data_IF_394775166458
#
_entry.id   IF_394775166458
#
_cell.length_a   1.000
_cell.length_b   1.000
_cell.length_c   1.000
_cell.angle_alpha   90.00
_cell.angle_beta   90.00
_cell.angle_gamma   90.00
#
_symmetry.space_group_name_H-M   'P 1'
#
loop_
_entity.id
_entity.type
_entity.pdbx_description
1 polymer ?
#
# COMPACT_ATOMS: atom_id res chain seq x y z
N UNK A 1 -0.32 -4.90 -11.95
CA UNK A 1 1.11 -5.09 -10.72
C UNK A 1 1.28 -6.29 -10.58
N UNK A 2 2.97 -6.95 -10.69
CA UNK A 2 3.45 -7.93 -9.36
C UNK A 2 2.74 -8.50 -8.87
N UNK A 3 1.92 -9.76 -8.27
CA UNK A 3 1.67 -10.10 -7.15
C UNK A 3 2.41 -10.17 -6.33
N UNK A 4 3.63 -10.51 -6.32
CA UNK A 4 4.73 -10.46 -5.39
C UNK A 4 4.67 -9.19 -4.29
N UNK A 5 4.72 -7.99 -5.42
CA UNK A 5 5.21 -6.81 -5.08
C UNK A 5 3.37 -5.96 -4.43
N UNK A 6 2.23 -6.70 -4.64
CA UNK A 6 1.09 -6.41 -3.99
C UNK A 6 0.31 -7.04 -2.76
N UNK A 7 1.15 -8.35 -2.54
CA UNK A 7 1.16 -8.71 -1.42
C UNK A 7 2.09 -8.41 -0.17
N UNK A 8 3.20 -8.28 -1.01
CA UNK A 8 4.12 -7.36 0.43
C UNK A 8 3.44 -5.98 0.62
N UNK A 9 3.15 -5.13 -0.09
CA UNK A 9 2.30 -3.91 -0.02
C UNK A 9 1.27 -4.66 1.28
N UNK A 10 0.27 -5.36 1.09
CA UNK A 10 -0.51 -5.61 2.09
C UNK A 10 -0.16 -6.11 3.04
N UNK A 11 0.69 -6.88 3.26
CA UNK A 11 1.98 -6.73 4.40
C UNK A 11 2.16 -6.07 5.24
N UNK A 12 3.16 -5.06 4.85
CA UNK A 12 3.42 -3.60 4.88
C UNK A 12 2.55 -3.18 5.63
N UNK A 13 1.05 -2.83 4.94
CA UNK A 13 -0.20 -2.05 5.86
C UNK A 13 -0.74 -3.04 7.01
N UNK A 14 -0.70 -4.16 6.77
CA UNK A 14 -1.75 -5.08 7.90
C UNK A 14 -0.54 -5.18 9.30
N UNK A 15 0.57 -4.72 9.21
CA UNK A 15 1.90 -5.24 9.93
C UNK A 15 2.12 -3.71 10.82
N UNK A 16 1.72 -2.62 10.20
CA UNK A 16 2.25 -1.07 10.03
C UNK A 16 0.88 -0.02 10.44
N UNK A 17 -0.04 -0.53 10.21
CA UNK A 17 -1.43 0.20 10.56
C UNK A 17 -1.53 0.96 11.39
N UNK A 18 -2.10 2.15 11.73
CA UNK A 18 -2.45 2.79 12.57
C UNK A 18 -3.95 3.49 12.81
N UNK A 19 -4.30 3.61 11.84
CA UNK A 19 -6.00 3.64 11.51
C UNK A 19 -6.70 3.41 10.08
N UNK A 20 -5.95 2.84 9.20
CA UNK A 20 -6.95 2.35 8.32
C UNK A 20 -5.85 0.95 8.03
N UNK A 21 -6.62 0.23 7.67
CA UNK A 21 -7.26 -1.81 7.33
C UNK A 21 -6.96 -2.01 6.34
N UNK A 22 -6.65 -3.03 5.73
CA UNK A 22 -7.33 -3.49 4.65
C UNK A 22 -9.02 -4.57 4.69
N UNK A 23 -9.59 -3.85 4.22
CA UNK A 23 -10.75 -5.08 4.01
C UNK A 23 -11.12 -5.53 2.93
N UNK A 24 -10.49 -5.76 2.14
CA UNK A 24 -10.49 -6.58 0.93
C UNK A 24 -9.45 -6.01 -0.23
N UNK A 25 -8.78 -7.32 -0.57
CA UNK A 25 -7.25 -7.65 -0.85
C UNK A 25 -7.77 -8.18 -2.16
N UNK A 26 -9.06 -8.94 -2.64
CA UNK A 26 -9.05 -9.73 -3.99
C UNK A 26 -10.27 -9.26 -4.52
N UNK A 27 -10.86 -8.53 -4.15
CA UNK A 27 -12.41 -8.12 -4.95
C UNK A 27 -11.62 -7.65 -6.35
N UNK A 28 -12.22 -8.10 -6.94
CA UNK A 28 -12.67 -7.97 -8.70
C UNK A 28 -13.66 -6.81 -8.90
N UNK A 29 -13.30 -5.72 -9.66
CA UNK A 29 -14.58 -5.26 -10.08
C UNK A 29 -14.25 -4.73 -11.83
N UNK A 30 -15.61 -3.85 -11.56
CA UNK A 30 -15.15 -3.29 -13.33
C UNK A 30 -14.95 -1.65 -13.49
N UNK A 31 -13.53 -1.36 -13.75
CA UNK A 31 -13.49 0.24 -13.60
C UNK A 31 -13.36 0.74 -14.68
N UNK A 32 -13.79 2.60 -14.89
CA UNK A 32 -13.97 2.87 -15.85
C UNK A 32 -12.52 3.41 -16.12
N UNK A 33 -11.98 3.31 -17.49
CA UNK A 33 -11.16 3.75 -17.90
C UNK A 33 -10.92 4.85 -19.21
N UNK A 34 -10.13 5.64 -19.07
CA UNK A 34 -10.28 6.93 -20.33
C UNK A 34 -9.42 6.44 -21.20
N UNK A 35 -9.72 6.35 -22.68
CA UNK A 35 -9.48 5.53 -24.00
C UNK A 35 -9.49 6.61 -24.42
N UNK A 36 -8.71 7.45 -25.47
CA UNK A 36 -9.33 8.49 -26.03
C UNK A 36 -10.37 9.25 -26.40
N UNK A 37 -11.18 9.08 -27.14
CA UNK A 37 -12.46 9.31 -27.46
C UNK A 37 -13.49 8.67 -26.84
N UNK A 38 -13.45 7.15 -26.49
CA UNK A 38 -14.44 6.50 -25.36
C UNK A 38 -14.16 5.89 -24.20
N UNK A 39 -15.17 5.48 -22.98
CA UNK A 39 -14.77 4.88 -22.39
C UNK A 39 -15.02 3.26 -22.15
N UNK A 40 -13.72 3.24 -22.01
CA UNK A 40 -13.67 1.42 -21.59
C UNK A 40 -13.71 1.20 -20.20
N UNK A 41 -13.76 -0.39 -20.34
CA UNK A 41 -13.98 -0.84 -19.07
C UNK A 41 -12.79 -2.11 -18.87
N UNK A 42 -12.41 -1.72 -17.37
CA UNK A 42 -11.16 -3.05 -17.19
C UNK A 42 -11.65 -3.75 -16.05
N UNK A 43 -12.26 -5.09 -16.04
CA UNK A 43 -12.14 -5.50 -14.78
C UNK A 43 -10.82 -5.57 -14.23
N UNK A 44 -10.04 -4.94 -12.47
CA UNK A 44 -9.12 -5.66 -11.91
C UNK A 44 -9.08 -5.83 -10.99
N UNK A 45 -8.47 -6.78 -10.07
CA UNK A 45 -8.30 -6.55 -8.59
C UNK A 45 -8.53 -5.07 -7.66
N UNK A 46 -9.32 -4.66 -6.97
CA UNK A 46 -9.33 -3.59 -6.12
C UNK A 46 -8.40 -3.73 -4.64
N UNK A 47 -8.00 -3.17 -4.51
CA UNK A 47 -7.70 -2.74 -2.86
C UNK A 47 -8.56 -1.75 -2.38
N UNK A 48 -9.59 -2.95 -1.66
CA UNK A 48 -10.40 -1.45 -0.56
C UNK A 48 -9.75 -1.59 0.72
N UNK A 49 -9.60 -0.23 1.32
CA UNK A 49 -9.16 0.35 2.26
C UNK A 49 -10.34 0.95 3.37
N UNK A 50 -9.92 0.63 4.75
CA UNK A 50 -11.30 1.14 5.15
C UNK A 50 -10.53 1.84 6.49
N UNK A 51 -11.23 2.72 7.44
CA UNK A 51 -10.57 3.35 8.33
C UNK A 51 -11.21 2.64 9.68
N UNK A 52 -10.46 2.21 10.18
CA UNK A 52 -10.25 0.95 11.29
C UNK A 52 -11.02 2.18 12.60
N UNK A 53 -10.66 3.27 12.45
CA UNK A 53 -11.30 4.23 13.37
C UNK A 53 -11.07 5.68 13.09
N UNK A 54 -11.84 6.25 13.77
CA UNK A 54 -11.77 7.95 13.07
C UNK A 54 -10.51 8.34 13.30
N UNK A 55 -10.33 9.63 12.31
CA UNK A 55 -9.30 10.07 11.70
C UNK A 55 -9.11 11.31 11.42
N UNK A 56 -9.02 12.72 11.77
CA UNK A 56 -9.53 13.88 11.00
C UNK A 56 -10.56 13.70 10.86
N UNK A 57 -10.79 14.27 9.26
CA UNK A 57 -12.09 14.42 9.22
C UNK A 57 -12.81 13.48 8.67
N UNK A 58 -12.10 11.58 8.35
CA UNK A 58 -12.37 10.71 8.31
C UNK A 58 -13.49 9.51 9.28
N UNK A 59 -14.81 9.03 9.03
CA UNK A 59 -14.93 8.59 10.22
C UNK A 59 -15.07 7.22 10.07
N UNK A 60 -15.08 6.45 11.33
CA UNK A 60 -14.75 4.95 11.01
C UNK A 60 -15.97 4.36 10.15
N UNK A 61 -15.14 3.32 9.54
CA UNK A 61 -16.06 2.57 8.53
C UNK A 61 -16.26 3.29 7.11
N UNK A 62 -15.39 4.67 6.82
CA UNK A 62 -15.32 4.90 5.80
C UNK A 62 -14.07 4.23 4.49
N UNK A 63 -14.41 3.72 3.25
CA UNK A 63 -14.03 2.86 2.94
C UNK A 63 -13.15 3.93 1.55
N UNK A 64 -11.93 3.32 0.96
CA UNK A 64 -11.35 4.01 -0.04
C UNK A 64 -11.04 2.79 -1.08
N UNK A 65 -11.58 2.60 -2.10
CA UNK A 65 -11.14 1.35 -3.57
C UNK A 65 -10.11 2.19 -4.15
N UNK A 66 -9.13 1.36 -4.29
CA UNK A 66 -7.74 1.72 -5.09
C UNK A 66 -7.61 0.62 -6.35
N UNK A 67 -7.80 0.30 -7.58
CA UNK A 67 -7.71 -0.27 -8.46
C UNK A 67 -5.99 -0.68 -8.80
N UNK A 68 -5.78 -2.01 -8.63
CA UNK A 68 -4.99 -1.95 -9.08
C UNK A 68 -3.65 -1.92 -10.47
N UNK A 69 -4.97 -1.24 -11.55
CA UNK A 69 -4.03 -0.44 -12.19
C UNK A 69 -3.52 0.81 -11.57
N UNK A 70 -4.05 1.45 -10.91
CA UNK A 70 -3.38 3.06 -10.41
C UNK A 70 -2.29 3.03 -9.45
N UNK A 71 -2.51 1.30 -8.72
CA UNK A 71 -1.11 1.03 -8.07
C UNK A 71 0.10 0.89 -9.12
N UNK A 72 0.07 0.45 -9.94
CA UNK A 72 0.81 -0.16 -10.74
C UNK A 72 1.47 1.63 -11.53
N UNK A 73 0.50 2.00 -11.75
CA UNK A 73 0.34 3.35 -12.50
C UNK A 73 1.51 4.05 -11.29
N UNK A 74 1.23 4.15 -10.20
CA UNK A 74 2.02 4.68 -8.97
C UNK A 74 3.15 4.58 -8.42
N UNK A 75 3.41 2.89 -8.98
CA UNK A 75 4.37 1.94 -8.52
C UNK A 75 5.91 2.62 -9.97
N UNK A 76 4.87 2.54 -11.12
CA UNK A 76 5.88 3.01 -12.19
C UNK A 76 6.40 4.04 -11.64
N UNK A 77 5.77 5.43 -11.00
CA UNK A 77 6.16 6.82 -10.99
C UNK A 77 6.84 6.75 -10.13
N UNK A 78 6.83 6.35 -8.41
CA UNK A 78 7.50 5.77 -7.71
C UNK A 78 9.37 5.37 -8.16
N UNK A 79 9.46 4.21 -8.72
CA UNK A 79 10.90 3.92 -9.91
C UNK A 79 11.50 4.82 -10.23
N UNK A 80 10.25 5.92 -10.76
CA UNK A 80 10.71 6.99 -11.67
C UNK A 80 12.04 7.96 -10.91
N UNK A 81 11.13 8.45 -9.62
CA UNK A 81 11.28 9.23 -8.75
C UNK A 81 12.51 8.77 -7.90
N UNK A 82 12.41 7.42 -7.48
CA UNK A 82 13.54 7.38 -6.70
C UNK A 82 14.17 6.14 -6.66
N UNK A 83 15.35 6.70 -7.39
CA UNK A 83 16.97 5.76 -7.77
C UNK A 83 16.89 4.94 -6.86
N UNK A 84 17.00 5.36 -5.25
CA UNK A 84 17.55 4.00 -4.02
C UNK A 84 16.24 3.02 -4.13
N UNK A 85 14.82 3.83 -4.57
CA UNK A 85 13.92 2.73 -4.31
C UNK A 85 14.01 2.13 -5.38
N UNK A 86 14.34 2.33 -6.61
CA UNK A 86 14.62 1.78 -7.75
C UNK A 86 15.40 0.35 -7.72
N UNK A 87 17.18 1.11 -7.32
CA UNK A 87 17.81 -0.26 -6.90
C UNK A 87 17.68 -1.03 -5.79
N UNK A 88 16.89 -0.67 -4.66
CA UNK A 88 16.75 -1.52 -3.66
C UNK A 88 15.55 -2.89 -4.05
N UNK A 89 14.32 -2.69 -4.79
CA UNK A 89 13.77 -3.53 -6.01
C UNK A 89 14.16 -4.25 -6.69
N UNK A 90 15.59 -4.24 -7.02
CA UNK A 90 16.17 -5.26 -7.73
C UNK A 90 16.14 -6.44 -7.44
N UNK A 91 16.29 -6.58 -5.84
CA UNK A 91 16.65 -7.53 -4.93
C UNK A 91 15.34 -8.11 -4.47
N UNK A 92 14.12 -7.91 -5.30
CA UNK A 92 13.13 -8.77 -5.10
C UNK A 92 11.75 -7.64 -4.37
N UNK A 93 10.54 -8.47 -3.92
CA UNK A 93 9.73 -7.82 -3.36
C UNK A 93 9.47 -7.74 -1.92
N UNK A 94 10.58 -8.09 -0.99
CA UNK A 94 10.82 -8.42 0.20
C UNK A 94 11.43 -6.71 0.70
N UNK A 95 11.94 -6.25 -0.05
CA UNK A 95 12.65 -4.93 0.05
C UNK A 95 11.89 -3.73 -0.04
N UNK A 96 10.52 -3.54 -0.28
CA UNK A 96 9.27 -2.77 -0.37
C UNK A 96 9.08 -2.70 1.30
N UNK A 97 9.50 -1.17 1.71
CA UNK A 97 9.08 -0.75 3.37
C UNK A 97 7.80 -0.39 3.41
N UNK A 98 7.59 0.29 4.92
CA UNK A 98 6.50 1.03 5.17
C UNK A 98 6.13 2.34 4.17
N UNK A 99 6.97 2.95 4.58
CA UNK A 99 7.51 4.03 3.54
C UNK A 99 7.23 3.94 2.29
N UNK A 100 7.64 3.08 1.86
CA UNK A 100 7.48 3.26 -0.03
C UNK A 100 5.66 2.57 -0.26
N UNK A 101 5.80 1.59 0.47
CA UNK A 101 3.70 1.46 1.03
C UNK A 101 3.20 2.63 0.80
N UNK A 102 3.66 3.79 1.88
CA UNK A 102 3.13 5.04 2.36
C UNK A 102 3.12 5.96 0.79
N UNK A 103 4.13 5.98 0.16
CA UNK A 103 4.63 6.90 -0.95
C UNK A 103 3.51 6.25 -2.31
N UNK A 104 3.31 4.61 -2.45
CA UNK A 104 2.36 4.24 -3.72
C UNK A 104 1.04 4.38 -3.20
N UNK A 105 0.76 4.34 -2.38
CA UNK A 105 -0.79 4.68 -1.75
C UNK A 105 -0.86 6.44 -2.56
N UNK A 106 -0.42 6.71 -1.55
CA UNK A 106 -0.70 8.05 -1.95
C UNK A 106 -0.59 8.49 -3.35
N UNK A 107 0.45 8.24 -4.00
CA UNK A 107 0.62 8.40 -5.26
C UNK A 107 -0.56 7.75 -5.94
N UNK A 108 -0.88 6.58 -6.06
CA UNK A 108 -2.13 5.87 -6.62
C UNK A 108 -3.27 6.79 -6.51
N UNK A 109 -3.52 7.41 -5.20
CA UNK A 109 -4.55 8.42 -4.83
C UNK A 109 -5.01 9.32 -5.26
N UNK A 110 -3.84 9.92 -5.92
CA UNK A 110 -3.59 11.65 -6.14
C UNK A 110 -3.69 12.32 -4.86
N UNK A 111 -3.23 11.44 -3.44
CA UNK A 111 -2.99 12.07 -2.08
C UNK A 111 -4.22 11.98 -1.37
N UNK A 112 -5.25 11.96 -2.26
CA UNK A 112 -6.26 11.45 -0.53
C UNK A 112 -6.46 10.30 0.29
N UNK A 113 -5.65 9.56 0.35
CA UNK A 113 -5.17 8.59 1.38
C UNK A 113 -3.75 8.54 1.74
N UNK A 114 -3.83 8.69 3.30
CA UNK A 114 -2.25 8.70 3.93
C UNK A 114 -2.65 7.83 5.07
N UNK A 115 -1.96 6.83 4.69
CA UNK A 115 -1.70 5.15 5.66
C UNK A 115 -1.29 5.75 7.49
N UNK A 116 -0.76 6.71 7.15
CA UNK A 116 0.50 7.12 8.43
C UNK A 116 1.23 5.63 9.46
N UNK A 117 1.40 4.97 8.59
CA UNK A 117 2.03 3.58 9.04
C UNK A 117 3.59 4.00 10.04
N UNK A 118 3.39 2.99 10.75
CA UNK A 118 4.11 3.39 12.31
C UNK A 118 5.18 2.10 12.03
N UNK A 119 6.67 2.04 11.96
CA UNK A 119 7.45 1.06 12.05
C UNK A 119 7.74 0.88 13.81
N UNK A 120 6.63 0.13 14.52
CA UNK A 120 7.35 -0.04 16.27
C UNK A 120 8.69 -0.82 16.37
N UNK A 121 9.52 -0.29 16.85
CA UNK A 121 10.59 -1.30 17.41
C UNK A 121 10.10 -1.88 18.14
N UNK A 122 10.66 -3.27 17.56
CA UNK A 122 10.70 -4.66 18.40
C UNK A 122 11.90 -4.90 19.33
N UNK A 123 11.22 -4.88 20.44
CA UNK A 123 11.41 -4.99 21.99
C UNK A 123 12.41 -6.56 22.26
N UNK A 124 13.43 -6.29 21.42
CA UNK A 124 14.04 -8.11 21.66
C UNK A 124 14.64 -8.01 23.15
N UNK A 125 13.99 -8.80 24.46
CA UNK A 125 14.67 -8.73 25.54
C UNK A 125 15.84 -9.01 25.47
N UNK A 126 16.86 -8.09 25.44
CA UNK A 126 18.39 -8.58 25.65
C UNK A 126 18.33 -9.73 26.70
N UNK A 127 18.49 -10.79 26.31
CA UNK A 127 19.20 -12.36 27.26
C UNK A 127 19.17 -12.12 28.53
N UNK A 128 19.69 -11.94 29.16
CA UNK A 128 20.90 -11.89 30.35
C UNK A 128 21.76 -12.99 30.13
N UNK A 129 22.60 -12.53 29.46
CA UNK A 129 23.51 -14.08 30.16
C UNK A 129 23.29 -14.56 31.40
N UNK A 130 23.13 -15.59 31.83
CA UNK A 130 23.69 -15.92 32.97
C UNK A 130 25.07 -16.62 32.96
N UNK A 131 26.02 -15.73 33.60
CA UNK A 131 27.30 -16.43 33.73
C UNK A 131 27.45 -17.24 35.16
N UNK A 132 27.10 -18.24 34.90
CA UNK A 132 27.32 -19.34 36.05
C UNK A 132 28.39 -19.94 35.38
#
# INVERSE_FOLDING_TARGET
MRNTIYRQMIFCIDTYRTWIEVADDNLYKEHVIPRNNRTDFLVSRTLVLRACKPHGTYDRGMTWTIPEHDLDAALATYRKQNGIFKSRMKKGASSLTAEDTENIIRLATHGIVRLELVVRPVHIPSKPYYLL
#
